data_IF_970397972564
#
_entry.id   IF_970397972564
#
_cell.length_a   1.000
_cell.length_b   1.000
_cell.length_c   1.000
_cell.angle_alpha   90.00
_cell.angle_beta   90.00
_cell.angle_gamma   90.00
#
_symmetry.space_group_name_H-M   'P 1'
#
loop_
_entity.id
_entity.type
_entity.pdbx_description
1 polymer ?
#
# COMPACT_ATOMS: atom_id res chain seq x y z
N UNK A 1 16.35 25.82 0.19
CA UNK A 1 15.59 25.19 -1.09
C UNK A 1 16.15 26.41 -2.18
N UNK A 2 16.84 25.96 -3.14
CA UNK A 2 17.17 26.79 -4.31
C UNK A 2 15.93 27.09 -5.20
N UNK A 3 15.39 27.65 -5.17
CA UNK A 3 14.40 27.87 -6.56
C UNK A 3 15.43 27.46 -7.80
N UNK A 4 14.86 26.70 -8.71
CA UNK A 4 15.82 26.46 -10.01
C UNK A 4 14.60 27.34 -10.96
N UNK A 5 14.67 28.61 -10.94
CA UNK A 5 14.89 29.71 -12.13
C UNK A 5 15.27 29.44 -13.68
N UNK A 6 15.17 28.63 -14.49
CA UNK A 6 15.34 27.57 -15.92
C UNK A 6 14.33 28.73 -17.11
N UNK A 7 14.60 29.71 -17.19
CA UNK A 7 13.71 30.33 -18.60
C UNK A 7 12.85 30.75 -17.84
N UNK A 8 11.62 29.47 -17.95
CA UNK A 8 10.16 30.01 -17.94
C UNK A 8 8.93 29.28 -16.77
N UNK A 9 10.15 27.84 -16.54
CA UNK A 9 9.84 26.71 -15.40
C UNK A 9 10.27 27.31 -14.27
N UNK A 10 9.45 27.85 -13.17
CA UNK A 10 8.94 27.71 -12.17
C UNK A 10 9.87 27.01 -11.08
N UNK A 11 9.09 25.84 -11.08
CA UNK A 11 9.00 24.68 -10.72
C UNK A 11 8.76 23.23 -11.27
N UNK A 12 10.03 22.42 -10.83
CA UNK A 12 9.27 20.83 -11.43
C UNK A 12 9.08 19.80 -10.00
N UNK A 13 7.94 19.59 -10.31
CA UNK A 13 7.83 18.18 -9.23
C UNK A 13 7.32 16.91 -9.47
N UNK A 14 8.05 15.50 -8.59
CA UNK A 14 8.07 14.65 -9.92
C UNK A 14 6.87 14.03 -8.49
N UNK A 15 5.74 13.31 -8.84
CA UNK A 15 4.98 12.72 -7.96
C UNK A 15 5.03 11.45 -7.66
N UNK A 16 4.40 10.49 -7.07
CA UNK A 16 4.57 9.31 -6.97
C UNK A 16 2.62 8.21 -6.08
N UNK A 17 2.52 7.77 -6.36
CA UNK A 17 1.18 7.07 -6.08
C UNK A 17 1.02 6.12 -5.55
N UNK A 18 0.22 6.14 -4.42
CA UNK A 18 0.38 4.51 -4.02
C UNK A 18 -0.75 3.42 -4.64
N UNK A 19 -0.82 2.45 -5.49
CA UNK A 19 -1.68 1.34 -6.21
C UNK A 19 -1.24 0.03 -5.14
N UNK A 20 -2.34 -0.46 -5.75
CA UNK A 20 -2.56 -2.26 -4.60
C UNK A 20 -1.68 -2.80 -4.58
N UNK A 21 -0.52 -3.06 -6.73
CA UNK A 21 0.78 -3.49 -6.07
C UNK A 21 1.91 -2.89 -5.30
N UNK A 22 1.94 -1.54 -5.53
CA UNK A 22 3.28 -0.65 -4.75
C UNK A 22 2.94 0.84 -5.18
N UNK A 23 3.98 1.58 -4.10
CA UNK A 23 4.34 3.07 -4.82
C UNK A 23 4.54 2.86 -6.51
N UNK A 24 4.10 4.00 -6.95
CA UNK A 24 4.80 4.04 -8.19
C UNK A 24 5.18 5.86 -8.59
N UNK A 25 6.25 6.25 -9.54
CA UNK A 25 6.56 7.70 -9.63
C UNK A 25 5.55 7.60 -10.95
N UNK A 26 4.19 8.49 -10.60
CA UNK A 26 3.20 7.95 -11.94
C UNK A 26 3.52 9.46 -12.62
N UNK A 27 3.47 10.67 -12.09
CA UNK A 27 3.59 11.81 -13.20
C UNK A 27 4.61 12.64 -12.26
N UNK A 28 4.87 13.86 -13.31
CA UNK A 28 5.25 15.02 -13.24
C UNK A 28 4.56 16.26 -13.35
N UNK A 29 4.92 17.55 -12.69
CA UNK A 29 4.18 18.71 -12.47
C UNK A 29 5.55 19.60 -13.06
N UNK A 30 5.54 20.14 -14.08
CA UNK A 30 5.73 21.50 -14.16
C UNK A 30 4.93 22.89 -14.27
N UNK A 31 5.69 23.75 -13.58
CA UNK A 31 5.25 25.04 -13.24
C UNK A 31 5.92 25.88 -13.77
N UNK A 32 4.29 26.99 -14.59
CA UNK A 32 5.41 27.90 -15.54
C UNK A 32 5.38 29.18 -14.90
N UNK A 33 6.23 30.16 -15.59
CA UNK A 33 6.22 31.56 -15.03
C UNK A 33 4.65 32.11 -15.57
N UNK A 34 3.78 31.84 -15.97
CA UNK A 34 2.68 32.04 -16.88
C UNK A 34 1.52 30.76 -17.00
N UNK A 35 -0.02 31.07 -17.27
CA UNK A 35 -0.31 30.27 -18.30
C UNK A 35 -0.36 29.64 -19.38
N UNK A 36 -0.63 28.37 -19.41
CA UNK A 36 0.19 27.78 -20.71
C UNK A 36 -1.60 27.25 -21.22
N UNK A 37 -1.80 27.19 -22.55
CA UNK A 37 -2.76 27.09 -23.17
C UNK A 37 -3.00 25.58 -23.76
N UNK A 38 -4.00 24.98 -23.16
CA UNK A 38 -3.98 23.46 -23.31
C UNK A 38 -4.32 22.97 -24.41
N UNK A 39 -5.06 23.38 -25.19
CA UNK A 39 -4.73 22.39 -26.45
C UNK A 39 -3.88 22.48 -27.49
N UNK A 40 -2.33 23.36 -27.11
CA UNK A 40 -1.52 23.58 -27.89
C UNK A 40 -0.33 22.21 -27.67
N UNK A 41 -0.44 21.31 -26.48
CA UNK A 41 -0.17 20.15 -25.43
C UNK A 41 0.03 18.83 -26.25
N UNK A 42 1.57 18.24 -26.65
CA UNK A 42 1.49 17.19 -26.96
C UNK A 42 2.66 16.30 -26.10
N UNK A 43 2.57 15.13 -25.80
CA UNK A 43 4.05 14.30 -25.00
C UNK A 43 4.97 14.34 -25.52
N UNK A 44 5.12 14.80 -27.31
CA UNK A 44 6.70 14.81 -27.60
C UNK A 44 7.19 16.24 -27.40
N UNK A 45 6.19 17.14 -26.81
CA UNK A 45 6.97 18.64 -26.81
C UNK A 45 7.81 18.20 -25.07
N UNK A 46 7.87 17.10 -24.72
CA UNK A 46 8.69 16.73 -23.53
C UNK A 46 9.61 15.85 -23.65
N UNK A 47 10.25 15.19 -22.48
CA UNK A 47 10.87 14.05 -22.39
C UNK A 47 11.36 13.93 -20.94
N UNK A 48 10.72 12.47 -20.61
CA UNK A 48 11.09 12.51 -19.45
C UNK A 48 12.19 11.00 -19.66
N UNK A 49 13.30 11.51 -18.32
CA UNK A 49 14.67 10.21 -18.93
C UNK A 49 14.24 8.79 -18.04
N UNK A 50 14.46 7.94 -18.42
CA UNK A 50 13.76 6.34 -18.46
C UNK A 50 12.56 6.26 -18.56
N UNK A 51 11.66 7.22 -18.71
CA UNK A 51 10.41 7.23 -18.60
C UNK A 51 9.52 7.52 -19.74
N UNK A 52 8.29 6.62 -19.95
CA UNK A 52 7.23 6.84 -20.95
C UNK A 52 5.72 8.10 -20.71
N UNK A 53 5.93 9.08 -21.53
CA UNK A 53 5.11 9.90 -21.50
C UNK A 53 3.64 9.62 -21.69
N UNK A 54 2.69 9.19 -21.31
CA UNK A 54 0.95 8.66 -21.79
C UNK A 54 0.11 9.62 -21.89
N UNK A 55 -0.06 10.86 -20.95
CA UNK A 55 -0.60 12.09 -20.92
C UNK A 55 0.21 12.97 -20.69
N UNK A 56 -0.20 14.76 -21.72
CA UNK A 56 0.15 15.93 -21.27
C UNK A 56 -1.31 17.18 -21.30
N UNK A 57 -1.17 17.59 -20.07
CA UNK A 57 -2.46 18.65 -20.43
C UNK A 57 -1.89 19.79 -18.95
N UNK A 58 -2.75 20.67 -19.20
CA UNK A 58 -2.51 21.77 -18.18
C UNK A 58 -3.58 21.88 -17.10
N UNK A 59 -3.09 22.14 -15.74
CA UNK A 59 -4.58 22.62 -14.37
C UNK A 59 -4.04 23.78 -14.17
N UNK A 60 -5.01 24.25 -13.49
CA UNK A 60 -4.68 25.74 -12.24
C UNK A 60 -4.56 25.27 -10.80
N UNK A 61 -4.06 23.88 -10.93
CA UNK A 61 -3.49 23.06 -9.66
C UNK A 61 -2.59 22.31 -10.17
N UNK A 62 -1.36 21.98 -9.29
CA UNK A 62 -0.16 21.12 -9.61
C UNK A 62 -0.85 19.38 -9.31
N UNK A 63 -2.24 19.49 -9.92
CA UNK A 63 -2.73 17.43 -9.68
C UNK A 63 -2.96 17.32 -10.96
N UNK A 64 -3.58 16.49 -11.12
CA UNK A 64 -4.07 15.29 -12.25
C UNK A 64 -5.65 16.09 -12.45
N UNK A 65 -6.21 15.65 -13.44
CA UNK A 65 -7.38 16.09 -14.05
C UNK A 65 -8.10 15.08 -15.42
N UNK A 66 -9.20 15.30 -15.02
CA UNK A 66 -9.57 14.44 -16.32
C UNK A 66 -10.44 15.46 -17.52
N UNK A 67 -9.92 16.74 -17.22
CA UNK A 67 -10.41 18.09 -18.11
C UNK A 67 -9.06 18.73 -18.40
N UNK A 68 -8.59 19.07 -18.94
CA UNK A 68 -7.45 19.55 -19.74
C UNK A 68 -8.12 21.43 -19.58
N UNK A 69 -7.35 22.24 -18.55
CA UNK A 69 -7.80 23.71 -18.99
C UNK A 69 -6.38 24.54 -18.59
N UNK A 70 -6.97 25.80 -18.90
CA UNK A 70 -5.61 26.36 -19.03
C UNK A 70 -5.33 27.11 -17.27
N UNK A 71 -3.26 27.00 -17.64
CA UNK A 71 -2.88 26.90 -16.52
C UNK A 71 -1.68 27.07 -16.73
N UNK A 72 -0.90 27.52 -15.38
CA UNK A 72 0.15 27.42 -15.06
C UNK A 72 1.04 25.99 -14.83
N UNK A 73 0.34 24.97 -14.37
CA UNK A 73 0.92 23.68 -14.34
C UNK A 73 0.30 22.64 -15.44
N UNK A 74 1.52 22.74 -15.88
CA UNK A 74 1.68 21.48 -17.13
C UNK A 74 1.88 20.09 -16.44
N UNK A 75 0.97 19.09 -16.55
CA UNK A 75 1.39 17.80 -15.92
C UNK A 75 1.59 16.64 -17.20
N UNK A 76 2.37 15.71 -16.49
CA UNK A 76 3.07 14.72 -17.32
C UNK A 76 2.88 13.33 -17.02
N UNK A 77 1.76 13.01 -17.18
CA UNK A 77 1.56 11.32 -16.77
C UNK A 77 2.24 10.70 -17.55
N UNK A 78 2.81 9.46 -16.38
CA UNK A 78 3.96 8.19 -16.83
C UNK A 78 2.99 7.07 -16.73
N UNK A 79 3.56 6.30 -17.82
CA UNK A 79 3.45 4.78 -17.97
C UNK A 79 3.72 4.51 -16.06
N UNK A 80 2.98 3.30 -15.76
CA UNK A 80 3.39 2.65 -14.45
C UNK A 80 4.19 1.41 -15.21
N UNK A 81 4.38 1.00 -16.51
CA UNK A 81 4.84 -0.58 -16.63
C UNK A 81 6.17 0.06 -17.49
N UNK A 82 6.73 0.97 -16.89
CA UNK A 82 8.37 1.60 -17.09
C UNK A 82 8.97 0.66 -16.07
N UNK A 83 10.12 0.43 -16.48
CA UNK A 83 11.19 -0.20 -15.43
C UNK A 83 11.72 0.71 -14.04
N UNK A 84 11.47 1.65 -14.62
CA UNK A 84 11.70 3.05 -13.13
C UNK A 84 10.61 3.47 -12.69
N UNK A 85 9.30 2.93 -13.04
CA UNK A 85 8.26 3.38 -12.57
C UNK A 85 8.24 2.98 -11.15
N UNK A 86 8.37 1.44 -10.72
CA UNK A 86 8.27 1.61 -9.05
C UNK A 86 8.83 2.09 -8.08
N UNK A 87 8.71 2.09 -6.52
CA UNK A 87 9.58 3.15 -5.76
C UNK A 87 9.92 1.92 -5.39
N UNK A 88 9.35 0.71 -4.79
CA UNK A 88 10.63 0.12 -4.26
C UNK A 88 11.38 -1.73 -4.92
N UNK A 89 12.24 -1.57 -4.89
CA UNK A 89 13.14 -2.56 -5.47
C UNK A 89 13.76 -3.76 -5.19
N UNK A 90 14.06 -4.57 -4.97
CA UNK A 90 15.82 -6.00 -5.03
C UNK A 90 16.86 -5.06 -5.23
N UNK A 91 17.52 -4.91 -4.19
CA UNK A 91 19.26 -4.36 -5.05
C UNK A 91 20.04 -5.65 -4.21
N UNK A 92 20.57 -5.94 -4.96
CA UNK A 92 21.92 -6.91 -4.58
C UNK A 92 23.42 -6.46 -5.51
N UNK A 93 24.68 -6.95 -5.36
CA UNK A 93 25.89 -6.43 -6.15
C UNK A 93 25.77 -6.90 -7.76
N UNK A 94 24.89 -7.46 -8.09
CA UNK A 94 24.66 -7.44 -9.88
C UNK A 94 23.50 -6.32 -10.12
N UNK A 95 22.58 -5.46 -9.19
CA UNK A 95 22.42 -3.98 -9.81
C UNK A 95 20.97 -4.56 -8.98
N UNK A 96 19.96 -3.23 -9.34
CA UNK A 96 18.41 -3.42 -8.99
C UNK A 96 17.64 -3.66 -9.79
N UNK A 97 16.70 -4.25 -9.64
CA UNK A 97 15.06 -4.80 -9.94
C UNK A 97 13.86 -4.60 -9.56
N UNK A 98 13.05 -3.89 -9.99
CA UNK A 98 11.86 -4.06 -9.35
C UNK A 98 11.24 -4.67 -8.75
N UNK A 99 10.72 -4.66 -7.38
CA UNK A 99 10.35 -5.71 -6.72
C UNK A 99 8.52 -5.71 -7.10
N UNK A 100 8.25 -4.88 -7.06
CA UNK A 100 6.39 -4.23 -7.47
C UNK A 100 5.64 -4.70 -8.52
N UNK A 101 6.53 -4.53 -9.88
CA UNK A 101 6.34 -4.74 -10.96
C UNK A 101 5.46 -5.84 -11.19
N UNK A 102 4.38 -6.19 -11.77
CA UNK A 102 4.20 -7.86 -12.68
C UNK A 102 5.69 -8.47 -13.61
N UNK A 103 5.53 -9.45 -13.16
CA UNK A 103 7.09 -10.11 -13.61
C UNK A 103 7.18 -9.47 -15.65
N UNK A 104 8.18 -9.10 -16.21
CA UNK A 104 8.58 -8.71 -16.96
C UNK A 104 7.93 -9.99 -17.67
N UNK A 105 7.18 -9.81 -18.87
CA UNK A 105 6.54 -10.98 -20.25
C UNK A 105 8.62 -11.42 -20.71
N UNK A 106 9.44 -11.86 -19.95
CA UNK A 106 10.74 -12.05 -20.19
C UNK A 106 10.99 -13.29 -19.42
N UNK A 107 10.71 -14.73 -20.20
CA UNK A 107 10.75 -15.53 -19.41
C UNK A 107 12.30 -15.41 -19.37
N UNK A 108 13.42 -15.76 -17.87
CA UNK A 108 14.52 -15.41 -18.39
C UNK A 108 14.99 -14.74 -16.87
N UNK A 109 14.54 -13.61 -16.36
CA UNK A 109 15.24 -12.54 -15.51
C UNK A 109 15.15 -13.29 -13.95
N UNK A 110 16.27 -13.43 -13.04
CA UNK A 110 16.36 -14.06 -12.24
C UNK A 110 15.64 -13.38 -11.11
N UNK A 111 14.87 -14.35 -10.41
CA UNK A 111 14.21 -14.43 -9.16
C UNK A 111 14.92 -13.84 -8.03
N UNK A 112 14.35 -12.75 -7.57
CA UNK A 112 15.33 -11.59 -6.43
C UNK A 112 16.33 -13.05 -5.87
N UNK A 113 17.86 -12.33 -6.17
CA UNK A 113 19.35 -13.11 -5.61
C UNK A 113 18.88 -13.45 -4.27
N UNK A 114 19.71 -14.43 -4.09
CA UNK A 114 19.22 -15.12 -2.67
C UNK A 114 19.94 -13.99 -1.13
N UNK A 115 21.00 -12.84 -1.62
CA UNK A 115 21.11 -11.76 -0.68
C UNK A 115 20.69 -10.33 -1.31
N UNK A 116 19.90 -10.27 -2.39
CA UNK A 116 19.04 -8.78 -2.49
C UNK A 116 17.92 -8.91 -1.05
N UNK A 117 18.38 -7.40 -0.95
CA UNK A 117 17.50 -6.62 0.01
C UNK A 117 16.24 -5.38 -0.56
N UNK A 118 15.38 -4.69 0.46
CA UNK A 118 14.60 -4.13 -0.30
C UNK A 118 15.24 -2.65 -0.38
N UNK A 119 14.68 -2.23 -0.98
CA UNK A 119 15.47 -0.58 -0.95
C UNK A 119 14.30 0.45 -1.83
N UNK A 120 13.53 1.39 -1.26
CA UNK A 120 13.18 2.66 -1.60
C UNK A 120 14.06 3.64 -2.46
N UNK A 121 13.37 3.71 -4.05
CA UNK A 121 13.75 4.80 -4.44
C UNK A 121 13.58 6.24 -4.28
N UNK A 122 14.73 6.95 -4.28
CA UNK A 122 14.21 8.01 -4.70
C UNK A 122 13.21 8.35 -5.65
N UNK A 123 12.60 9.77 -5.05
CA UNK A 123 11.23 10.05 -5.49
C UNK A 123 11.86 11.19 -6.73
N UNK A 124 12.88 11.34 -7.50
CA UNK A 124 13.61 12.50 -8.59
C UNK A 124 13.01 11.76 -10.30
N UNK A 125 12.85 12.72 -10.88
CA UNK A 125 13.01 12.93 -12.29
C UNK A 125 13.76 14.03 -12.90
N UNK A 126 14.16 13.62 -14.00
CA UNK A 126 15.10 14.57 -15.08
C UNK A 126 14.18 14.91 -16.46
N UNK A 127 13.34 16.03 -16.34
CA UNK A 127 12.95 16.65 -17.57
C UNK A 127 13.13 17.41 -18.35
N UNK A 128 13.08 17.42 -19.42
CA UNK A 128 13.17 18.62 -20.68
C UNK A 128 12.09 18.52 -21.71
N UNK A 129 12.26 20.24 -22.00
CA UNK A 129 11.05 20.61 -22.97
C UNK A 129 11.45 20.65 -24.13
N UNK A 130 11.24 19.69 -25.08
CA UNK A 130 12.13 19.06 -26.58
C UNK A 130 11.36 20.10 -27.13
N UNK A 131 9.44 20.99 -26.98
CA UNK A 131 8.89 21.48 -27.98
C UNK A 131 9.22 23.20 -27.64
N UNK A 132 8.10 23.67 -28.63
CA UNK A 132 7.63 25.07 -28.44
C UNK A 132 6.33 25.51 -27.78
N UNK A 133 6.25 25.32 -26.62
CA UNK A 133 4.76 25.76 -25.85
C UNK A 133 4.47 27.11 -25.96
N UNK A 134 3.26 26.95 -26.41
CA UNK A 134 2.06 28.28 -26.45
C UNK A 134 1.35 28.72 -25.20
N UNK A 135 1.88 30.16 -24.45
CA UNK A 135 0.61 30.73 -23.39
C UNK A 135 -0.16 31.05 -23.67
N UNK A 136 -1.36 31.35 -22.66
CA UNK A 136 -2.08 32.30 -23.16
C UNK A 136 -2.48 33.62 -23.58
N UNK A 137 -1.49 34.46 -23.11
CA UNK A 137 -1.17 35.82 -23.94
C UNK A 137 -0.41 35.82 -25.60
N UNK A 138 -0.30 34.38 -25.81
CA UNK A 138 0.20 34.66 -27.59
C UNK A 138 1.92 34.05 -27.34
N UNK A 139 2.70 34.15 -25.98
CA UNK A 139 3.99 33.92 -25.72
C UNK A 139 4.19 32.46 -26.35
N UNK A 140 5.43 32.63 -27.34
CA UNK A 140 5.92 31.02 -27.47
C UNK A 140 6.80 30.98 -26.77
N UNK A 141 6.97 30.24 -25.69
CA UNK A 141 8.09 29.46 -24.98
C UNK A 141 8.94 28.40 -26.10
N UNK A 142 10.31 29.02 -25.94
CA UNK A 142 11.02 28.15 -26.70
C UNK A 142 11.57 26.44 -26.10
N UNK A 143 12.20 25.91 -26.72
CA UNK A 143 12.96 24.41 -26.40
C UNK A 143 14.03 24.70 -25.40
N UNK A 144 13.85 24.36 -24.48
CA UNK A 144 15.22 23.68 -23.02
C UNK A 144 16.06 22.67 -23.36
N UNK A 145 17.14 22.93 -23.54
CA UNK A 145 17.99 22.19 -24.11
C UNK A 145 18.91 21.15 -22.77
N UNK A 146 18.45 21.63 -21.86
CA UNK A 146 18.76 20.88 -20.73
C UNK A 146 17.87 19.86 -20.30
N UNK A 147 18.50 18.88 -19.55
CA UNK A 147 17.87 17.95 -18.37
C UNK A 147 17.85 18.94 -17.06
N UNK A 148 16.32 19.15 -16.53
CA UNK A 148 16.24 19.43 -15.14
C UNK A 148 16.04 19.18 -14.29
N UNK A 149 16.61 18.64 -13.67
CA UNK A 149 16.13 17.44 -12.29
C UNK A 149 14.60 18.07 -11.47
N UNK A 150 14.20 17.28 -10.63
CA UNK A 150 12.88 17.55 -10.06
C UNK A 150 13.50 18.56 -8.65
N UNK A 151 12.68 19.94 -8.64
CA UNK A 151 13.49 20.43 -7.34
C UNK A 151 12.28 20.33 -5.75
N UNK A 152 11.43 19.57 -6.47
CA UNK A 152 10.74 19.01 -5.68
C UNK A 152 9.89 17.79 -5.41
N UNK A 153 9.46 17.21 -4.29
CA UNK A 153 8.85 15.55 -4.80
C UNK A 153 7.75 15.70 -3.93
N UNK A 154 7.17 15.06 -4.62
CA UNK A 154 5.73 14.49 -3.29
C UNK A 154 5.04 13.19 -3.47
N UNK A 155 5.43 12.13 -2.54
CA UNK A 155 4.89 11.14 -2.49
C UNK A 155 3.23 11.14 -1.60
N UNK A 156 2.33 11.29 -2.86
CA UNK A 156 0.75 11.10 -1.85
C UNK A 156 0.68 9.95 -1.08
N UNK A 157 -0.01 10.45 0.37
CA UNK A 157 -0.15 9.86 1.34
C UNK A 157 0.67 9.38 1.97
N UNK A 158 1.66 9.11 1.67
CA UNK A 158 2.80 8.43 2.30
C UNK A 158 3.93 9.51 3.15
N UNK A 159 3.67 10.45 2.47
CA UNK A 159 4.53 11.96 2.96
C UNK A 159 3.39 12.19 4.26
N UNK A 160 2.14 11.79 4.26
CA UNK A 160 1.64 12.56 5.45
C UNK A 160 1.70 11.42 6.54
N UNK A 161 2.79 10.35 6.71
CA UNK A 161 3.28 9.45 7.58
C UNK A 161 3.99 9.65 8.17
N UNK A 162 4.04 10.21 9.81
CA UNK A 162 5.16 10.87 10.70
C UNK A 162 5.76 9.48 10.92
N UNK A 163 7.03 9.39 10.52
CA UNK A 163 8.45 8.29 10.85
C UNK A 163 9.00 8.78 11.97
N UNK A 164 9.24 7.30 12.54
CA UNK A 164 9.95 7.69 14.52
C UNK A 164 10.42 5.96 14.67
N UNK A 165 10.85 6.05 15.65
CA UNK A 165 11.49 4.79 15.93
C UNK A 165 11.63 4.22 17.52
N UNK A 166 11.14 3.28 17.92
CA UNK A 166 10.66 2.77 18.79
C UNK A 166 12.01 1.68 19.17
N UNK A 167 12.43 1.23 20.62
CA UNK A 167 13.46 0.64 20.42
C UNK A 167 14.32 0.19 19.04
N UNK A 168 14.20 -0.80 18.41
CA UNK A 168 14.66 -1.58 17.31
C UNK A 168 14.00 -1.51 16.58
N UNK A 169 12.50 -0.75 16.42
CA UNK A 169 11.91 -0.47 14.92
C UNK A 169 11.37 0.49 14.63
N UNK A 170 11.55 0.48 13.40
CA UNK A 170 11.55 2.05 13.05
C UNK A 170 9.58 1.41 12.13
N UNK A 171 9.00 2.97 12.63
CA UNK A 171 7.27 2.86 12.40
C UNK A 171 6.52 4.09 11.80
N UNK A 172 5.71 3.97 10.96
CA UNK A 172 5.27 5.12 10.32
C UNK A 172 4.07 5.57 11.33
N UNK A 173 3.34 6.49 11.17
CA UNK A 173 2.63 6.69 12.48
C UNK A 173 1.28 8.44 11.27
N UNK A 174 0.39 7.08 10.60
CA UNK A 174 -0.52 8.71 10.43
C UNK A 174 -1.28 8.96 11.30
N UNK A 175 -1.70 10.40 11.50
CA UNK A 175 -2.47 11.07 12.29
C UNK A 175 -3.63 11.78 11.79
N UNK A 176 -5.15 11.41 11.85
CA UNK A 176 -6.28 12.71 11.30
C UNK A 176 -5.58 13.65 11.41
N UNK A 177 -6.64 14.18 10.36
CA UNK A 177 -6.02 15.80 9.58
C UNK A 177 -6.74 16.71 11.26
N UNK A 178 -7.85 16.37 11.31
CA UNK A 178 -8.40 16.91 12.48
C UNK A 178 -8.41 16.62 13.93
N UNK A 179 -7.09 15.26 14.23
CA UNK A 179 -7.17 15.53 15.57
C UNK A 179 -6.67 16.32 16.64
N UNK A 180 -7.75 15.97 17.69
CA UNK A 180 -7.96 17.03 19.21
C UNK A 180 -8.32 15.65 20.03
N UNK A 181 -7.45 16.16 21.33
CA UNK A 181 -7.30 15.54 22.60
C UNK A 181 -8.63 14.83 23.04
N UNK A 182 -9.81 16.24 22.51
CA UNK A 182 -11.08 16.02 23.05
C UNK A 182 -11.90 14.37 22.93
N UNK A 183 -12.00 13.74 22.03
CA UNK A 183 -12.27 12.70 21.28
C UNK A 183 -11.25 11.68 21.25
N UNK A 184 -11.90 10.60 21.17
CA UNK A 184 -11.19 9.41 20.86
C UNK A 184 -11.58 8.52 19.28
N UNK A 185 -10.27 7.98 18.64
CA UNK A 185 -9.94 7.32 17.78
C UNK A 185 -9.51 6.19 17.52
N UNK A 186 -10.16 5.37 16.59
CA UNK A 186 -9.48 4.25 16.23
C UNK A 186 -7.89 4.51 15.95
N UNK A 187 -7.38 2.91 16.21
CA UNK A 187 -6.36 2.90 15.38
C UNK A 187 -6.37 1.66 14.75
N UNK A 188 -5.87 1.92 13.42
CA UNK A 188 -5.31 0.71 12.50
C UNK A 188 -4.17 0.16 12.63
N UNK A 189 -3.05 -1.03 12.54
CA UNK A 189 -2.07 -1.43 13.25
C UNK A 189 -1.92 -2.02 11.56
N UNK A 190 -0.85 -1.98 10.49
CA UNK A 190 -1.13 -2.63 9.77
C UNK A 190 0.49 -3.05 9.36
N UNK A 191 0.63 -4.22 8.98
CA UNK A 191 1.95 -5.16 9.26
C UNK A 191 2.13 -5.55 7.85
N UNK A 192 3.19 -5.72 7.56
CA UNK A 192 3.79 -5.62 6.13
C UNK A 192 3.88 -6.66 5.70
N UNK A 193 3.84 -7.72 4.63
CA UNK A 193 4.80 -9.21 4.69
C UNK A 193 6.22 -9.08 4.55
N UNK A 194 7.05 -10.26 4.42
CA UNK A 194 8.21 -10.51 4.71
C UNK A 194 9.20 -9.95 3.89
N UNK A 195 8.87 -9.65 2.95
CA UNK A 195 9.80 -8.62 1.43
C UNK A 195 10.57 -7.80 1.90
N UNK A 196 10.00 -6.84 2.54
CA UNK A 196 9.97 -5.59 2.93
C UNK A 196 10.36 -5.08 4.34
N UNK A 197 10.85 -6.87 5.30
CA UNK A 197 11.67 -6.87 6.23
C UNK A 197 13.16 -5.80 6.07
N UNK A 198 13.57 -4.65 7.16
CA UNK A 198 14.42 -3.83 7.42
C UNK A 198 14.42 -2.85 8.33
N UNK A 199 15.13 -1.67 8.34
CA UNK A 199 15.17 -0.84 8.91
C UNK A 199 14.53 0.73 8.29
N UNK A 200 14.03 0.82 7.25
CA UNK A 200 14.33 1.66 6.56
C UNK A 200 12.64 1.90 6.31
N UNK A 201 11.91 2.97 7.50
CA UNK A 201 10.44 3.61 7.34
C UNK A 201 9.72 3.07 6.40
N UNK A 202 9.87 3.60 5.27
CA UNK A 202 9.54 3.92 3.68
C UNK A 202 9.03 2.24 3.18
N UNK A 203 9.68 1.47 3.49
CA UNK A 203 9.41 0.16 3.23
C UNK A 203 8.03 -0.56 3.30
N UNK A 204 7.67 -0.42 4.43
CA UNK A 204 6.01 -0.53 4.87
C UNK A 204 5.14 0.31 3.95
N UNK A 205 5.29 1.66 3.53
CA UNK A 205 4.39 2.45 2.91
C UNK A 205 4.44 2.56 1.19
N UNK A 206 6.13 1.58 0.96
CA UNK A 206 5.81 1.68 -0.64
C UNK A 206 5.86 0.06 -0.93
N UNK A 207 5.44 -0.90 -0.47
CA UNK A 207 4.97 -2.36 -0.58
C UNK A 207 4.10 -2.34 -1.47
N UNK A 208 2.77 -1.54 -1.04
CA UNK A 208 1.30 -1.49 -1.06
C UNK A 208 0.65 -0.73 -1.01
N UNK A 209 -0.78 -0.54 -1.29
CA UNK A 209 -1.64 0.19 -0.45
C UNK A 209 -2.17 -0.27 0.90
N UNK A 210 -1.80 -1.25 1.93
CA UNK A 210 -2.01 -1.77 3.00
C UNK A 210 -2.27 -1.14 3.92
N UNK A 211 -1.49 -0.10 4.01
CA UNK A 211 -1.39 0.88 5.38
C UNK A 211 -2.12 2.48 4.30
N UNK A 212 -1.57 2.91 3.41
CA UNK A 212 -2.06 3.79 2.53
C UNK A 212 -3.44 4.31 2.15
N UNK A 213 -4.33 2.90 1.97
CA UNK A 213 -5.65 2.65 1.97
C UNK A 213 -6.32 3.10 2.84
N UNK A 214 -6.44 3.12 4.22
CA UNK A 214 -6.70 3.49 5.64
C UNK A 214 -6.24 4.86 5.71
N UNK A 215 -5.17 5.42 5.00
CA UNK A 215 -4.70 6.87 4.89
C UNK A 215 -5.56 7.85 4.18
N UNK A 216 -6.20 6.77 2.86
CA UNK A 216 -6.61 7.78 2.39
C UNK A 216 -7.77 8.76 2.50
N UNK A 217 -8.17 9.77 2.00
CA UNK A 217 -9.04 10.78 1.93
C UNK A 217 -10.81 10.14 2.15
N UNK A 218 -10.64 9.54 1.14
CA UNK A 218 -12.59 8.12 1.77
C UNK A 218 -12.40 7.95 2.85
N UNK A 219 -11.06 7.10 3.36
CA UNK A 219 -11.37 6.83 4.40
C UNK A 219 -11.24 7.08 5.66
N UNK A 220 -10.61 8.45 5.58
CA UNK A 220 -10.75 9.48 7.01
C UNK A 220 -11.09 9.79 7.02
N UNK A 221 -12.50 10.66 5.79
CA UNK A 221 -13.53 11.05 5.80
C UNK A 221 -14.34 10.55 6.30
N UNK A 222 -14.73 9.09 6.03
CA UNK A 222 -15.54 7.77 6.84
C UNK A 222 -15.24 7.40 8.31
N UNK A 223 -14.12 7.13 8.26
CA UNK A 223 -13.45 6.67 9.70
C UNK A 223 -11.89 7.30 10.23
N UNK A 224 -12.14 8.23 10.46
CA UNK A 224 -11.35 9.26 10.94
C UNK A 224 -10.28 8.49 12.12
N UNK A 225 -8.97 7.93 12.02
CA UNK A 225 -8.32 6.97 12.36
C UNK A 225 -6.77 7.11 12.43
N UNK A 226 -5.99 6.54 13.48
CA UNK A 226 -4.65 6.91 13.36
C UNK A 226 -4.29 5.45 12.63
N UNK A 227 -3.30 5.43 11.56
CA UNK A 227 -2.61 4.30 11.03
C UNK A 227 -1.19 4.13 11.61
N UNK A 228 -1.01 3.12 11.91
CA UNK A 228 0.09 2.27 12.49
C UNK A 228 0.73 1.59 11.57
N UNK A 229 2.01 2.19 11.02
CA UNK A 229 2.63 0.85 10.02
C UNK A 229 4.24 0.41 9.99
N UNK A 230 4.69 -0.67 10.88
CA UNK A 230 5.86 -0.57 11.55
C UNK A 230 6.90 -1.40 10.71
N UNK A 231 8.35 -1.37 10.31
CA UNK A 231 9.01 -2.38 9.73
C UNK A 231 9.99 -2.78 10.70
N UNK A 232 10.04 -3.83 10.54
CA UNK A 232 11.09 -5.02 11.49
C UNK A 232 12.75 -5.70 10.70
N UNK A 233 13.13 -5.23 11.60
CA UNK A 233 14.41 -5.82 11.20
C UNK A 233 14.03 -7.58 10.82
N UNK A 234 15.05 -7.64 10.07
CA UNK A 234 15.28 -9.41 9.76
C UNK A 234 15.23 -10.18 10.88
N UNK A 235 15.98 -10.22 11.68
CA UNK A 235 16.26 -10.70 12.87
C UNK A 235 14.67 -11.53 13.29
N UNK A 236 13.49 -10.57 13.05
CA UNK A 236 11.95 -10.77 13.58
C UNK A 236 11.56 -11.28 12.82
N UNK A 237 12.02 -12.07 11.62
CA UNK A 237 11.21 -12.96 10.86
C UNK A 237 10.57 -13.89 11.43
N UNK A 238 9.77 -14.35 11.58
CA UNK A 238 8.61 -15.57 11.43
C UNK A 238 8.22 -16.27 10.58
N UNK A 239 7.78 -17.55 11.06
CA UNK A 239 7.21 -18.34 9.92
C UNK A 239 6.04 -18.89 11.37
N UNK A 240 4.79 -19.76 10.56
CA UNK A 240 3.93 -20.14 11.23
C UNK A 240 4.72 -21.37 12.12
N UNK A 241 5.61 -22.33 11.54
CA UNK A 241 6.00 -23.25 11.99
C UNK A 241 7.04 -22.85 13.33
N UNK A 242 7.83 -21.88 13.25
CA UNK A 242 7.86 -21.47 14.79
C UNK A 242 7.48 -21.02 15.88
N UNK A 243 6.63 -21.55 15.86
CA UNK A 243 4.96 -21.49 17.44
C UNK A 243 5.71 -20.28 17.84
N UNK A 244 4.69 -20.04 19.22
CA UNK A 244 4.25 -18.91 19.76
C UNK A 244 5.53 -18.09 20.86
N UNK A 245 6.41 -19.68 21.12
CA UNK A 245 7.48 -18.51 21.60
C UNK A 245 8.33 -18.15 21.31
N UNK A 246 8.53 -18.12 19.90
CA UNK A 246 9.17 -17.45 18.77
C UNK A 246 9.11 -15.88 18.28
N UNK A 247 7.25 -16.05 18.27
CA UNK A 247 6.64 -15.06 17.82
C UNK A 247 6.77 -14.13 19.40
N UNK A 248 6.89 -14.35 20.46
CA UNK A 248 6.07 -13.39 21.76
C UNK A 248 7.14 -12.15 21.81
N UNK A 249 8.63 -12.50 21.49
CA UNK A 249 9.39 -11.56 21.34
C UNK A 249 9.05 -10.52 20.22
N UNK A 250 8.53 -10.57 19.19
CA UNK A 250 7.82 -9.53 18.71
C UNK A 250 6.40 -8.86 18.67
N UNK A 251 5.44 -10.20 19.47
CA UNK A 251 4.67 -9.40 19.55
C UNK A 251 4.42 -8.58 20.82
N UNK A 252 5.03 -8.68 21.85
CA UNK A 252 5.33 -8.07 23.24
C UNK A 252 6.12 -7.32 22.80
N UNK A 253 6.80 -6.83 21.93
CA UNK A 253 7.31 -5.50 21.65
C UNK A 253 6.14 -4.60 20.61
N UNK A 254 5.24 -4.96 19.91
CA UNK A 254 4.61 -4.04 19.33
C UNK A 254 3.21 -3.70 20.55
N UNK A 255 2.87 -5.08 21.43
CA UNK A 255 2.16 -4.10 22.31
C UNK A 255 2.63 -3.11 23.05
N UNK A 256 3.82 -3.06 23.69
CA UNK A 256 4.43 -2.35 24.08
C UNK A 256 4.53 -0.53 23.16
N UNK A 257 5.20 -1.21 21.56
CA UNK A 257 4.52 -0.36 20.92
C UNK A 257 3.19 0.94 20.88
N UNK A 258 2.65 0.11 20.82
CA UNK A 258 0.75 0.27 20.37
C UNK A 258 0.50 1.22 21.83
N UNK A 259 1.18 0.50 22.76
CA UNK A 259 0.64 0.95 24.49
C UNK A 259 1.52 2.38 24.71
N UNK A 260 2.84 2.81 24.05
CA UNK A 260 3.47 3.46 23.88
C UNK A 260 2.98 4.80 23.11
N UNK A 261 2.05 4.27 21.84
CA UNK A 261 1.60 5.77 21.03
C UNK A 261 0.02 6.14 21.17
N UNK A 262 -0.03 4.98 22.53
CA UNK A 262 -1.95 5.02 23.02
C UNK A 262 -2.01 6.04 24.37
N UNK A 263 -0.34 6.12 24.95
CA UNK A 263 -0.23 6.99 25.97
C UNK A 263 -0.11 8.23 25.36
N UNK A 264 0.34 9.09 23.52
CA UNK A 264 0.95 10.55 23.92
C UNK A 264 -0.50 10.49 22.91
N UNK A 265 -1.11 9.53 22.42
CA UNK A 265 -2.86 10.16 21.45
C UNK A 265 -4.08 9.71 22.00
N UNK A 266 -5.37 10.66 22.25
CA UNK A 266 -6.23 9.75 22.61
C UNK A 266 -6.92 8.93 21.37
N UNK A 267 -6.54 7.37 21.96
CA UNK A 267 -6.40 6.24 20.94
C UNK A 267 -7.39 5.63 21.83
N UNK A 268 -8.71 5.07 21.27
CA UNK A 268 -9.98 4.25 21.50
C UNK A 268 -9.19 2.76 22.03
N UNK A 269 -9.10 2.57 22.62
CA UNK A 269 -8.55 1.25 23.30
C UNK A 269 -9.56 -0.16 23.09
N UNK A 270 -10.72 0.56 23.07
CA UNK A 270 -11.87 -0.29 22.44
C UNK A 270 -11.83 -0.79 20.93
N UNK A 271 -11.55 -0.04 20.00
CA UNK A 271 -11.42 -0.06 18.72
C UNK A 271 -9.67 0.18 18.13
N UNK A 272 -8.66 -0.89 18.57
CA UNK A 272 -7.56 -0.91 17.84
C UNK A 272 -7.83 -2.30 16.96
N UNK A 273 -7.90 -2.32 15.37
CA UNK A 273 -7.81 -2.96 14.46
C UNK A 273 -6.60 -3.21 14.07
N UNK A 274 -6.16 -4.48 13.80
CA UNK A 274 -5.10 -5.02 13.01
C UNK A 274 -5.43 -5.66 11.61
N UNK A 275 -4.56 -5.36 10.31
CA UNK A 275 -4.72 -6.40 9.59
C UNK A 275 -3.21 -6.24 8.83
N UNK A 276 -2.66 -7.43 8.23
CA UNK A 276 -1.45 -7.67 7.50
C UNK A 276 -1.55 -8.54 6.61
N UNK A 277 -0.52 -8.96 5.62
CA UNK A 277 -0.17 -9.97 4.67
C UNK A 277 1.07 -11.18 4.95
N UNK A 278 0.82 -11.90 4.12
CA UNK A 278 1.33 -13.12 4.50
C UNK A 278 2.59 -13.18 6.23
N UNK A 279 3.60 -12.63 6.05
CA UNK A 279 4.28 -12.30 7.43
C UNK A 279 3.54 -11.89 8.05
N UNK A 280 3.14 -10.73 8.18
CA UNK A 280 2.12 -9.67 9.01
C UNK A 280 0.76 -10.87 9.50
N UNK A 281 0.24 -11.02 8.48
CA UNK A 281 -0.39 -12.06 8.80
C UNK A 281 -0.35 -12.88 10.06
N UNK A 282 0.99 -13.54 9.66
CA UNK A 282 1.09 -14.90 10.33
C UNK A 282 1.99 -14.03 11.63
N UNK A 283 2.18 -12.79 12.02
CA UNK A 283 2.53 -12.26 13.35
C UNK A 283 1.33 -11.74 13.96
N UNK A 284 0.30 -11.62 13.03
CA UNK A 284 -0.98 -11.19 13.75
C UNK A 284 -1.97 -12.12 14.19
N UNK A 285 -1.68 -13.46 13.75
CA UNK A 285 -2.15 -14.36 14.24
C UNK A 285 -1.71 -14.71 15.68
N UNK A 286 -0.48 -14.66 16.11
CA UNK A 286 0.14 -15.05 17.08
C UNK A 286 -0.35 -13.85 18.16
N UNK A 287 -0.64 -12.52 17.32
CA UNK A 287 -0.56 -11.43 18.29
C UNK A 287 -2.37 -11.68 18.89
N UNK A 288 -3.40 -12.07 18.07
CA UNK A 288 -4.64 -12.47 18.61
C UNK A 288 -4.03 -13.18 19.56
N UNK A 289 -3.41 -14.19 19.41
CA UNK A 289 -3.38 -15.64 20.02
C UNK A 289 -3.08 -15.08 21.51
N UNK A 290 -1.63 -14.14 21.90
CA UNK A 290 -1.24 -14.42 22.97
C UNK A 290 -1.90 -12.76 23.53
N UNK A 291 -2.63 -12.10 23.02
CA UNK A 291 -3.41 -10.61 23.27
C UNK A 291 -4.79 -10.18 23.19
N UNK A 292 -5.39 -11.44 22.93
CA UNK A 292 -7.01 -11.55 22.64
C UNK A 292 -7.87 -10.26 23.18
N UNK A 293 -7.26 -9.83 24.20
CA UNK A 293 -7.96 -8.46 24.15
C UNK A 293 -7.52 -7.08 24.16
N UNK A 294 -6.50 -7.42 23.31
CA UNK A 294 -5.77 -6.01 23.01
C UNK A 294 -6.61 -5.79 21.43
N UNK A 295 -7.02 -6.01 20.70
CA UNK A 295 -7.37 -6.31 18.61
C UNK A 295 -9.30 -6.61 19.03
N UNK A 296 -9.37 -5.12 18.76
CA UNK A 296 -10.80 -5.48 18.54
C UNK A 296 -11.45 -6.16 17.31
N UNK A 297 -10.67 -6.29 16.07
CA UNK A 297 -10.93 -7.14 15.00
C UNK A 297 -9.66 -7.06 14.31
N UNK A 298 -9.58 -8.44 13.47
CA UNK A 298 -8.70 -8.39 12.08
C UNK A 298 -8.94 -8.79 11.07
N UNK A 299 -8.66 -8.43 10.14
CA UNK A 299 -8.14 -8.94 8.56
C UNK A 299 -7.32 -9.73 8.46
N UNK A 300 -7.46 -10.62 8.35
CA UNK A 300 -5.90 -11.94 7.99
C UNK A 300 -5.80 -12.46 6.68
N UNK A 301 -5.02 -11.72 6.11
CA UNK A 301 -4.41 -11.50 4.73
C UNK A 301 -3.07 -12.90 3.82
N UNK A 302 -3.74 -13.86 3.47
CA UNK A 302 -2.61 -15.02 3.02
C UNK A 302 -1.42 -15.31 4.18
N UNK A 303 -2.05 -15.60 5.40
CA UNK A 303 -1.09 -16.02 6.44
C UNK A 303 -1.26 -17.15 7.06
N UNK A 304 -0.58 -17.99 7.62
CA UNK A 304 -0.67 -19.34 7.97
C UNK A 304 -0.31 -19.49 9.77
N UNK A 305 -1.13 -20.31 10.31
CA UNK A 305 -0.69 -20.68 12.00
C UNK A 305 -1.16 -21.73 11.70
N UNK A 306 -1.03 -22.62 13.13
CA UNK A 306 -1.57 -23.38 13.77
C UNK A 306 -3.01 -23.39 14.13
N UNK A 307 -3.70 -24.50 13.43
CA UNK A 307 -5.22 -24.31 13.32
C UNK A 307 -5.98 -24.56 14.69
N UNK A 308 -5.17 -25.45 16.29
CA UNK A 308 -5.64 -25.65 16.97
C UNK A 308 -5.75 -24.62 18.29
N UNK A 309 -4.72 -23.83 18.12
CA UNK A 309 -4.21 -22.53 18.67
C UNK A 309 -5.18 -21.35 17.95
N UNK A 310 -5.37 -21.47 16.74
CA UNK A 310 -6.14 -20.31 16.20
C UNK A 310 -7.94 -20.62 16.45
N UNK A 311 -8.13 -21.71 17.11
CA UNK A 311 -9.35 -22.23 17.64
C UNK A 311 -9.51 -21.51 18.76
N UNK A 312 -8.92 -20.95 19.51
CA UNK A 312 -9.18 -20.21 20.81
C UNK A 312 -9.41 -18.97 20.27
N UNK A 313 -9.63 -18.43 19.58
CA UNK A 313 -10.56 -17.02 18.97
C UNK A 313 -11.70 -17.28 18.37
N UNK A 314 -12.48 -18.64 18.54
CA UNK A 314 -13.57 -18.66 17.96
C UNK A 314 -14.54 -17.52 18.46
N UNK A 315 -14.25 -16.83 19.36
CA UNK A 315 -15.61 -15.67 19.35
C UNK A 315 -14.94 -14.38 19.28
N UNK A 316 -13.86 -14.26 18.54
CA UNK A 316 -13.32 -13.02 17.89
C UNK A 316 -13.93 -12.66 16.51
N UNK A 317 -13.81 -11.12 16.54
CA UNK A 317 -14.01 -10.93 14.77
C UNK A 317 -13.00 -10.70 14.08
N UNK A 318 -13.33 -11.34 13.00
CA UNK A 318 -11.71 -11.82 12.40
C UNK A 318 -11.96 -12.60 10.88
N UNK A 319 -11.80 -11.39 10.04
CA UNK A 319 -12.03 -11.73 8.56
C UNK A 319 -10.07 -12.46 7.70
N UNK A 320 -10.74 -13.49 7.81
CA UNK A 320 -9.68 -14.29 6.61
C UNK A 320 -9.91 -14.28 5.23
N UNK A 321 -8.46 -13.97 4.81
CA UNK A 321 -8.57 -13.62 2.82
C UNK A 321 -7.57 -14.46 2.29
N UNK A 322 -7.82 -15.38 1.31
CA UNK A 322 -7.16 -15.74 0.93
C UNK A 322 -6.93 -16.41 -1.00
N UNK A 323 -6.53 -16.80 -1.99
CA UNK A 323 -6.10 -17.41 -3.21
C UNK A 323 -6.49 -18.87 -2.83
N UNK A 324 -7.54 -19.60 -3.97
CA UNK A 324 -7.65 -20.76 -3.49
C UNK A 324 -6.21 -21.40 -4.14
N UNK A 325 -5.42 -20.51 -5.08
CA UNK A 325 -4.26 -20.77 -5.83
C UNK A 325 -3.12 -20.97 -4.82
N UNK A 326 -3.09 -20.33 -3.94
CA UNK A 326 -2.34 -20.14 -2.57
C UNK A 326 -1.97 -21.73 -1.66
N UNK A 327 -0.45 -22.20 -1.97
CA UNK A 327 0.01 -23.59 -1.62
C UNK A 327 -0.10 -23.57 -0.32
N UNK A 328 -0.16 -22.69 0.49
CA UNK A 328 0.32 -22.77 1.65
C UNK A 328 -0.77 -21.74 2.48
N UNK A 329 -1.06 -20.54 2.44
CA UNK A 329 -1.91 -20.16 3.08
C UNK A 329 -3.37 -20.79 2.78
N UNK A 330 -4.07 -21.15 1.72
CA UNK A 330 -5.79 -21.77 1.30
C UNK A 330 -5.53 -22.42 1.99
N UNK A 331 -4.46 -23.88 2.53
CA UNK A 331 -4.72 -24.86 3.35
C UNK A 331 -4.67 -24.50 4.72
N UNK A 332 -3.61 -24.16 4.85
CA UNK A 332 -3.82 -23.37 6.76
C UNK A 332 -5.02 -22.91 7.04
N UNK A 333 -5.87 -21.67 6.56
CA UNK A 333 -7.02 -20.63 6.84
C UNK A 333 -7.88 -22.13 6.48
N UNK A 334 -8.02 -23.30 5.42
CA UNK A 334 -9.09 -23.70 5.70
C UNK A 334 -8.87 -24.71 7.01
N UNK A 335 -8.24 -24.95 7.35
CA UNK A 335 -7.90 -25.66 8.82
C UNK A 335 -8.16 -24.93 10.16
N UNK A 336 -7.82 -23.63 9.68
CA UNK A 336 -7.90 -22.75 10.97
C UNK A 336 -9.61 -22.77 11.09
N UNK A 337 -10.02 -22.23 9.85
CA UNK A 337 -11.88 -22.02 10.03
C UNK A 337 -12.38 -23.48 10.54
N UNK A 338 -11.94 -24.45 10.08
CA UNK A 338 -12.73 -25.95 10.47
C UNK A 338 -12.61 -25.96 11.78
N UNK A 339 -11.61 -25.83 12.53
CA UNK A 339 -11.09 -25.95 14.13
C UNK A 339 -12.16 -25.02 14.53
N UNK A 340 -12.42 -23.79 14.06
CA UNK A 340 -12.71 -22.49 14.72
C UNK A 340 -14.42 -23.00 14.82
N UNK A 341 -14.70 -23.55 13.84
CA UNK A 341 -16.20 -23.76 13.86
C UNK A 341 -16.38 -25.15 14.78
N UNK A 342 -15.54 -26.23 14.85
CA UNK A 342 -15.60 -27.32 15.91
C UNK A 342 -15.43 -26.17 16.84
N UNK A 343 -15.51 -25.47 17.55
CA UNK A 343 -15.45 -24.49 18.60
C UNK A 343 -16.17 -23.82 18.87
N UNK A 344 -17.62 -23.51 18.23
CA UNK A 344 -18.36 -22.67 17.85
C UNK A 344 -18.36 -21.39 17.18
N UNK A 345 -17.29 -20.89 16.80
CA UNK A 345 -17.29 -20.05 15.44
C UNK A 345 -18.49 -20.15 14.53
N UNK A 346 -19.42 -18.78 14.43
CA UNK A 346 -20.73 -18.82 13.32
C UNK A 346 -18.84 -18.40 12.39
N UNK A 347 -19.57 -19.18 11.06
CA UNK A 347 -18.83 -18.61 9.67
C UNK A 347 -19.19 -18.59 8.49
N UNK A 348 -19.09 -17.06 8.27
CA UNK A 348 -19.47 -16.46 6.49
C UNK A 348 -18.42 -17.00 5.55
N UNK A 349 -18.95 -17.98 4.80
CA UNK A 349 -17.82 -18.36 3.96
C UNK A 349 -18.14 -17.89 2.22
N UNK A 350 -17.20 -17.11 1.61
CA UNK A 350 -18.05 -16.33 0.18
C UNK A 350 -16.14 -16.91 -0.86
N UNK A 351 -16.75 -17.09 -2.45
CA UNK A 351 -16.12 -17.43 -2.70
C UNK A 351 -16.20 -15.96 -4.38
N UNK A 352 -15.13 -15.62 -4.36
CA UNK A 352 -14.98 -13.93 -5.12
C UNK A 352 -14.00 -14.66 -6.14
N UNK A 353 -14.30 -14.05 -7.46
CA UNK A 353 -13.21 -13.74 -8.75
C UNK A 353 -13.21 -12.29 -8.62
N UNK A 354 -11.37 -12.19 -8.30
CA UNK A 354 -10.90 -11.06 -8.18
C UNK A 354 -10.64 -9.90 -10.05
N UNK A 355 -11.35 -10.63 -10.56
CA UNK A 355 -11.41 -10.01 -11.68
C UNK A 355 -12.85 -9.71 -12.12
N UNK A 356 -13.27 -9.85 -11.11
CA UNK A 356 -14.89 -9.31 -11.66
C UNK A 356 -15.05 -7.67 -10.96
N UNK A 357 -15.76 -6.78 -11.66
CA UNK A 357 -15.82 -5.36 -11.61
C UNK A 357 -15.75 -5.09 -10.19
N UNK A 358 -15.05 -3.65 -9.60
CA UNK A 358 -15.10 -3.10 -8.90
C UNK A 358 -16.62 -3.31 -7.80
N UNK A 359 -17.31 -2.74 -8.31
CA UNK A 359 -18.62 -2.73 -8.01
C UNK A 359 -19.33 -4.20 -7.45
N UNK A 360 -18.75 -4.92 -8.50
CA UNK A 360 -19.43 -6.61 -7.79
C UNK A 360 -18.69 -7.00 -7.27
N UNK A 361 -17.54 -6.85 -6.61
CA UNK A 361 -16.31 -6.96 -5.38
C UNK A 361 -17.23 -6.38 -4.44
N UNK A 362 -17.17 -4.62 -4.59
CA UNK A 362 -17.86 -3.98 -3.57
C UNK A 362 -19.16 -4.52 -2.82
N UNK A 363 -20.23 -4.73 -3.63
CA UNK A 363 -21.25 -5.30 -3.61
C UNK A 363 -21.49 -6.61 -2.55
N UNK A 364 -20.08 -7.92 -3.14
CA UNK A 364 -19.90 -9.08 -2.31
C UNK A 364 -20.00 -8.59 -0.99
N UNK A 365 -18.43 -8.11 -0.99
CA UNK A 365 -17.93 -7.40 0.73
C UNK A 365 -19.23 -7.09 1.83
N UNK A 366 -20.11 -5.98 0.85
CA UNK A 366 -20.97 -5.03 1.51
C UNK A 366 -21.81 -6.57 2.11
N UNK A 367 -22.65 -7.44 1.21
CA UNK A 367 -23.23 -8.11 1.65
C UNK A 367 -22.40 -9.47 2.78
N UNK A 368 -20.97 -9.80 2.75
CA UNK A 368 -20.36 -10.06 3.44
C UNK A 368 -20.31 -9.56 5.05
N UNK A 369 -20.27 -8.18 5.12
CA UNK A 369 -19.39 -7.43 6.26
C UNK A 369 -21.15 -6.89 7.06
N UNK A 370 -22.40 -7.50 6.51
CA UNK A 370 -23.92 -6.91 6.85
C UNK A 370 -24.34 -8.69 7.18
N UNK A 371 -23.67 -9.58 7.34
CA UNK A 371 -24.02 -10.97 8.23
C UNK A 371 -23.38 -10.81 9.53
N UNK A 372 -24.28 -11.64 10.09
CA UNK A 372 -23.51 -12.04 11.58
C UNK A 372 -22.72 -12.69 12.40
N UNK A 373 -21.89 -13.39 11.13
CA UNK A 373 -21.08 -13.90 11.53
C UNK A 373 -20.14 -13.23 12.29
N UNK A 374 -19.67 -14.02 13.23
CA UNK A 374 -17.98 -13.48 13.49
C UNK A 374 -16.87 -13.57 12.80
N UNK A 375 -16.97 -15.00 11.93
CA UNK A 375 -15.73 -14.98 11.31
C UNK A 375 -16.43 -14.96 10.81
N UNK A 376 -16.01 -13.87 9.07
CA UNK A 376 -15.52 -14.17 7.57
C UNK A 376 -14.59 -14.67 7.36
N UNK A 377 -14.64 -15.38 6.05
CA UNK A 377 -14.12 -15.81 5.33
C UNK A 377 -13.71 -15.90 3.75
N UNK A 378 -13.07 -14.97 3.15
CA UNK A 378 -13.34 -14.74 1.51
C UNK A 378 -11.41 -15.86 0.73
N UNK A 379 -12.11 -16.72 -0.18
CA UNK A 379 -11.41 -17.01 -1.18
C UNK A 379 -11.59 -16.80 -2.06
N UNK A 380 -10.61 -16.20 -2.50
CA UNK A 380 -10.69 -15.46 -4.14
C UNK A 380 -10.40 -17.00 -5.03
N UNK A 381 -10.65 -17.16 -6.20
CA UNK A 381 -10.80 -18.31 -7.44
C UNK A 381 -9.86 -18.22 -7.73
N UNK A 382 -9.07 -19.78 -8.12
CA UNK A 382 -7.89 -20.22 -8.24
C UNK A 382 -7.52 -19.10 -9.69
N UNK A 383 -6.17 -18.64 -9.53
CA UNK A 383 -5.44 -17.83 -10.44
C UNK A 383 -6.32 -16.18 -11.07
N UNK A 384 -7.76 -16.04 -10.19
CA UNK A 384 -8.01 -14.54 -10.49
C UNK A 384 -7.32 -13.48 -9.88
N UNK A 385 -6.77 -13.23 -9.02
CA UNK A 385 -5.87 -12.37 -8.10
C UNK A 385 -5.11 -12.27 -9.16
N UNK A 386 -4.34 -13.18 -10.12
CA UNK A 386 -2.96 -13.02 -10.64
C UNK A 386 -3.14 -11.86 -12.40
N UNK A 387 -2.75 -10.56 -12.00
CA UNK A 387 -2.74 -10.30 -13.21
C UNK A 387 -2.65 -10.81 -14.70
N UNK A 388 -3.48 -10.68 -15.80
CA UNK A 388 -3.53 -11.14 -16.75
C UNK A 388 -2.03 -11.45 -17.91
N UNK A 389 -0.64 -10.29 -17.43
CA UNK A 389 0.62 -11.03 -18.09
C UNK A 389 1.63 -11.70 -16.76
N UNK A 390 1.36 -11.92 -15.58
CA UNK A 390 2.10 -12.56 -14.69
C UNK A 390 2.20 -14.11 -14.80
N UNK A 391 2.85 -14.88 -14.75
CA UNK A 391 3.21 -16.40 -14.77
C UNK A 391 2.04 -16.51 -13.42
N UNK A 392 1.57 -17.76 -13.82
CA UNK A 392 -0.01 -18.14 -12.86
C UNK A 392 1.11 -19.27 -12.17
N UNK A 393 1.62 -19.21 -11.14
CA UNK A 393 1.85 -20.44 -10.13
C UNK A 393 1.32 -20.23 -8.70
N UNK A 394 1.46 -20.81 -7.82
CA UNK A 394 1.17 -20.78 -6.49
C UNK A 394 1.43 -19.79 -5.59
N UNK A 395 2.94 -18.92 -6.12
CA UNK A 395 3.40 -17.88 -5.27
C UNK A 395 2.72 -16.58 -5.66
N UNK A 396 2.62 -16.77 -7.13
CA UNK A 396 1.38 -15.54 -8.27
C UNK A 396 0.38 -15.33 -7.24
N UNK A 397 -0.32 -16.31 -6.77
CA UNK A 397 -1.29 -16.09 -6.10
C UNK A 397 -1.10 -15.92 -4.49
N UNK A 398 -0.49 -16.61 -3.92
CA UNK A 398 0.09 -15.99 -2.70
C UNK A 398 0.13 -14.58 -2.67
N UNK A 399 0.93 -13.61 -3.77
CA UNK A 399 0.91 -12.53 -3.63
C UNK A 399 0.57 -10.93 -4.05
N UNK A 400 -0.48 -11.74 -4.90
CA UNK A 400 -1.92 -10.93 -5.80
C UNK A 400 -3.53 -11.31 -5.03
N UNK A 401 -2.57 -11.64 -3.86
CA UNK A 401 -3.86 -12.09 -2.67
C UNK A 401 -4.76 -11.02 -1.87
N UNK A 402 -3.13 -9.88 -1.61
CA UNK A 402 -3.21 -8.49 -0.90
C UNK A 402 -3.41 -7.47 -1.45
N UNK A 403 -2.60 -7.32 -3.35
CA UNK A 403 -3.75 -6.31 -3.78
C UNK A 403 -4.90 -5.96 -4.13
N UNK A 404 -5.69 -7.47 -4.11
CA UNK A 404 -6.83 -7.65 -4.85
C UNK A 404 -7.86 -7.55 -3.11
N UNK A 405 -7.47 -7.94 -1.56
CA UNK A 405 -8.40 -7.53 -0.62
C UNK A 405 -8.16 -5.99 -0.44
N UNK A 406 -7.18 -5.64 -0.19
CA UNK A 406 -6.94 -4.13 0.11
C UNK A 406 -7.34 -3.19 -1.04
N UNK A 407 -7.93 -3.51 -2.28
CA UNK A 407 -8.62 -2.67 -3.36
C UNK A 407 -10.13 -2.76 -2.78
N UNK A 408 -10.38 -3.60 -2.04
CA UNK A 408 -12.17 -3.32 -1.71
C UNK A 408 -12.45 -2.30 -0.43
N UNK A 409 -12.86 -1.32 -0.20
CA UNK A 409 -13.19 -0.73 0.21
C UNK A 409 -14.20 -1.25 1.23
N UNK A 410 -15.23 -2.37 1.32
CA UNK A 410 -16.04 -2.50 2.47
C UNK A 410 -15.63 -3.38 3.36
N UNK A 411 -14.13 -4.37 2.86
CA UNK A 411 -13.57 -5.00 3.99
C UNK A 411 -12.95 -3.73 4.62
N UNK A 412 -12.32 -3.21 4.53
CA UNK A 412 -11.84 -2.05 5.62
C UNK A 412 -13.12 -1.36 6.17
N UNK A 413 -13.76 -0.93 5.60
CA UNK A 413 -14.87 -0.74 6.41
C UNK A 413 -15.85 -1.91 7.64
N UNK A 414 -15.52 -2.34 7.27
CA UNK A 414 -16.08 -3.56 8.15
C UNK A 414 -15.13 -3.36 9.34
N UNK A 415 -14.21 -2.94 9.49
CA UNK A 415 -13.57 -3.06 10.76
C UNK A 415 -13.90 -1.80 11.81
N UNK A 416 -14.23 -0.95 11.11
CA UNK A 416 -14.84 0.00 11.88
C UNK A 416 -16.32 0.08 12.41
N UNK A 417 -17.18 -1.09 12.39
CA UNK A 417 -18.05 -1.43 13.01
C UNK A 417 -18.30 -2.08 14.08
N UNK A 418 -17.05 -2.94 14.33
CA UNK A 418 -16.26 -3.76 15.59
C UNK A 418 -16.20 -2.75 16.58
N UNK A 419 -17.01 -3.12 18.17
CA UNK A 419 -15.88 -2.50 19.04
C UNK A 419 -15.63 -3.79 20.25
N UNK A 420 -14.68 -3.96 21.01
CA UNK A 420 -13.77 -4.75 21.74
C UNK A 420 -15.20 -5.01 22.96
#
# INVERSE_FOLDING_TARGET
MAVYQSGHIVSITSVSESFPHGQYLSYAVIEYDRNIACKTLVPELFYVAHRTITAVYTNTEPKKTDHSIDGPFVILELSLQDADAPMLFDENEEGRVPRNSPPPIAAGMPSAAPDSHAVCAENRLEITQCGKITACDGTILPPVRERIATCKSHNLIADDFMQFTFEDISYNLFVPAEYSEVKTYPMVLFIPDASVLGTDPLLALYQGNGALSFASSRDQALHASFVLAPVFPSSYKLKSDDGLQKATKLIDKLIRLIDYISGQYAIDQKRIYATGQSFGCIALCALNICYPKRIAASILVAGQWDALEMSSLSNKELWFITSDGDARAYPSMNAIISEMEKKGASVNRNIWNAKDSSEKLSSYAKAAAEDNCNIHYTIFENNSVVPDKEEINPISNHVNTWPAAYAIDEIRDWLFTITL
#
